data_IF_817247011681
#
_entry.id   IF_817247011681
#
_cell.length_a   1.000
_cell.length_b   1.000
_cell.length_c   1.000
_cell.angle_alpha   90.00
_cell.angle_beta   90.00
_cell.angle_gamma   90.00
#
_symmetry.space_group_name_H-M   'P 1'
#
loop_
_entity.id
_entity.type
_entity.pdbx_description
1 polymer ?
#
# COMPACT_ATOMS: atom_id res chain seq x y z
N UNK A 1 26.48 18.05 -28.91
CA UNK A 1 25.73 18.53 -27.81
C UNK A 1 25.19 17.68 -26.75
N UNK A 2 26.27 17.57 -25.97
CA UNK A 2 25.70 16.63 -24.65
C UNK A 2 24.93 17.03 -23.88
N UNK A 3 23.76 16.97 -23.46
CA UNK A 3 22.75 17.04 -22.62
C UNK A 3 23.01 16.72 -21.08
N UNK A 4 23.40 17.38 -20.34
CA UNK A 4 23.85 17.03 -18.79
C UNK A 4 22.50 16.84 -17.80
N UNK A 5 22.59 15.44 -17.65
CA UNK A 5 21.24 15.03 -17.07
C UNK A 5 21.14 16.01 -15.55
N UNK A 6 20.21 17.16 -15.52
CA UNK A 6 20.35 17.80 -14.26
C UNK A 6 20.36 16.75 -12.72
N UNK A 7 20.91 17.14 -11.73
CA UNK A 7 20.68 16.48 -10.77
C UNK A 7 19.56 16.28 -10.13
N UNK A 8 18.88 14.80 -9.87
CA UNK A 8 17.34 15.26 -9.00
C UNK A 8 17.87 15.94 -7.56
N UNK A 9 17.05 16.90 -7.35
CA UNK A 9 17.13 17.59 -5.94
C UNK A 9 16.96 16.40 -5.16
N UNK A 10 17.44 15.91 -4.07
CA UNK A 10 17.30 15.21 -2.85
C UNK A 10 16.30 16.23 -1.63
N UNK A 11 15.46 16.28 -2.28
CA UNK A 11 14.50 16.51 -1.17
C UNK A 11 14.88 16.06 0.53
N UNK A 12 14.89 16.98 1.59
CA UNK A 12 15.02 16.18 2.97
C UNK A 12 14.06 15.01 3.05
N UNK A 13 14.69 14.24 3.16
CA UNK A 13 13.72 12.50 3.09
C UNK A 13 13.38 12.28 4.82
N UNK A 14 12.03 12.09 4.49
CA UNK A 14 11.59 11.78 5.87
C UNK A 14 12.53 10.15 6.08
N UNK A 15 12.52 10.21 7.55
CA UNK A 15 13.19 8.62 7.92
C UNK A 15 11.85 7.82 7.66
N UNK A 16 12.18 6.28 7.25
CA UNK A 16 11.20 5.72 7.87
C UNK A 16 10.74 4.92 9.09
N UNK A 17 11.21 5.72 10.10
CA UNK A 17 11.05 5.20 11.63
C UNK A 17 10.63 6.70 11.32
N UNK A 18 10.55 7.90 11.48
CA UNK A 18 9.83 9.36 11.41
C UNK A 18 8.49 9.38 10.70
N UNK A 19 8.36 8.29 9.37
CA UNK A 19 7.03 8.36 8.64
C UNK A 19 6.17 7.23 9.83
N UNK A 20 6.72 6.22 9.60
CA UNK A 20 5.75 4.99 10.48
C UNK A 20 5.52 5.48 11.82
N UNK A 21 6.28 6.33 12.43
CA UNK A 21 5.42 6.80 14.11
C UNK A 21 4.50 7.83 13.68
N UNK A 22 4.56 9.12 12.75
CA UNK A 22 3.36 9.73 12.30
C UNK A 22 2.43 9.06 11.27
N UNK A 23 2.58 7.70 11.08
CA UNK A 23 1.46 7.29 10.89
C UNK A 23 0.89 6.21 12.02
N UNK A 24 1.28 5.79 12.99
CA UNK A 24 0.45 5.20 14.16
C UNK A 24 -0.42 5.81 14.93
N UNK A 25 0.25 7.52 14.48
CA UNK A 25 -1.00 8.68 14.95
C UNK A 25 -2.28 8.59 14.50
N UNK A 26 -2.30 7.35 13.19
CA UNK A 26 -3.70 7.86 12.44
C UNK A 26 -4.46 6.67 13.15
N UNK A 27 -5.61 6.76 13.59
CA UNK A 27 -7.05 5.79 13.42
C UNK A 27 -7.26 5.41 12.32
N UNK A 28 -7.21 3.65 11.91
CA UNK A 28 -7.74 2.95 11.30
C UNK A 28 -8.57 1.68 11.37
N UNK A 29 -9.90 1.66 11.05
CA UNK A 29 -10.32 0.33 11.22
C UNK A 29 -9.51 -0.75 10.33
N UNK A 30 -9.33 -2.05 11.09
CA UNK A 30 -9.28 -3.53 10.79
C UNK A 30 -9.79 -4.30 9.71
N UNK A 31 -9.67 -4.48 8.81
CA UNK A 31 -10.16 -5.11 8.11
C UNK A 31 -9.57 -6.94 7.57
N UNK A 32 -10.62 -7.62 7.60
CA UNK A 32 -9.25 -8.94 7.05
C UNK A 32 -10.15 -9.24 5.50
N UNK A 33 -9.09 -9.28 4.99
CA UNK A 33 -9.18 -9.22 3.21
C UNK A 33 -8.84 -10.75 2.80
N UNK A 34 -10.14 -11.97 2.19
CA UNK A 34 -10.10 -13.03 1.87
C UNK A 34 -10.24 -13.09 0.78
N UNK A 35 -9.50 -14.43 0.22
CA UNK A 35 -9.74 -14.84 -1.48
C UNK A 35 -9.62 -16.40 -1.61
N UNK A 36 -10.70 -17.00 -1.99
CA UNK A 36 -10.70 -18.04 -2.90
C UNK A 36 -10.43 -18.94 -4.20
N UNK A 37 -9.29 -17.97 -4.40
CA UNK A 37 -9.01 -18.01 -6.02
C UNK A 37 -8.29 -19.40 -6.30
N UNK A 38 -7.55 -18.50 -6.96
CA UNK A 38 -6.42 -20.34 -8.06
C UNK A 38 -5.40 -20.76 -6.96
N UNK A 39 -5.28 -19.85 -6.30
CA UNK A 39 -3.96 -20.15 -4.92
C UNK A 39 -4.51 -20.92 -3.83
N UNK A 40 -6.31 -20.86 -3.64
CA UNK A 40 -6.94 -21.50 -2.66
C UNK A 40 -7.09 -20.64 -1.68
N UNK A 41 -7.38 -20.33 -0.63
CA UNK A 41 -7.91 -19.78 0.49
C UNK A 41 -6.65 -19.21 1.02
N UNK A 42 -7.08 -17.63 1.05
CA UNK A 42 -6.28 -16.44 1.67
C UNK A 42 -6.51 -15.99 2.18
N UNK A 43 -6.12 -14.99 3.08
CA UNK A 43 -6.40 -13.94 4.05
C UNK A 43 -5.17 -13.21 4.22
N UNK A 44 -6.00 -11.88 4.80
CA UNK A 44 -4.59 -11.13 5.86
C UNK A 44 -5.10 -9.82 6.04
N UNK A 45 -4.84 -9.22 7.68
CA UNK A 45 -4.96 -8.00 8.20
C UNK A 45 -4.63 -6.91 7.17
N UNK A 46 -5.57 -6.09 7.05
CA UNK A 46 -5.46 -4.86 6.49
C UNK A 46 -5.91 -3.71 7.50
N UNK A 47 -5.44 -2.49 7.31
CA UNK A 47 -5.40 -1.43 8.00
C UNK A 47 -6.22 0.04 7.17
N UNK A 48 -5.44 -0.49 5.68
CA UNK A 48 -5.34 0.68 4.41
C UNK A 48 -6.62 0.37 3.38
N UNK A 49 -7.74 0.21 3.71
CA UNK A 49 -8.88 0.81 2.56
C UNK A 49 -9.31 2.10 2.15
N UNK A 50 -9.93 2.38 0.97
CA UNK A 50 -10.22 3.29 0.86
C UNK A 50 -11.51 3.11 -0.43
N UNK A 51 -12.22 4.19 -0.88
CA UNK A 51 -13.88 4.07 -1.71
C UNK A 51 -12.96 4.66 -2.41
N UNK A 52 -12.72 4.10 -3.74
CA UNK A 52 -12.59 5.09 -5.08
C UNK A 52 -14.08 5.51 -6.02
N UNK A 53 -15.00 4.81 -5.99
CA UNK A 53 -15.55 5.25 -7.02
C UNK A 53 -17.09 4.32 -6.65
N UNK A 54 -18.30 4.82 -6.99
CA UNK A 54 -19.48 4.00 -6.79
C UNK A 54 -19.83 3.79 -8.13
N UNK A 55 -19.31 4.18 -9.28
CA UNK A 55 -20.06 3.95 -10.64
C UNK A 55 -18.52 3.60 -11.62
N UNK A 56 -17.90 2.74 -11.93
CA UNK A 56 -18.39 1.67 -11.08
C UNK A 56 -18.07 1.21 -9.53
N UNK A 57 -18.51 0.52 -8.97
CA UNK A 57 -18.59 0.14 -7.46
C UNK A 57 -16.93 -0.78 -7.98
N UNK A 58 -15.78 0.22 -6.97
CA UNK A 58 -14.82 0.36 -6.73
C UNK A 58 -13.86 0.18 -5.11
N UNK A 59 -12.93 -0.27 -4.61
CA UNK A 59 -12.52 -0.11 -3.46
C UNK A 59 -10.86 -0.24 -3.94
N UNK A 60 -10.27 0.20 -3.22
CA UNK A 60 -8.41 -0.26 -3.27
C UNK A 60 -7.94 -0.15 -1.77
N UNK A 61 -7.14 -1.40 -2.40
CA UNK A 61 -6.23 -1.49 -0.07
C UNK A 61 -4.75 -1.90 -0.92
N UNK A 62 -3.61 -1.57 -0.02
CA UNK A 62 -2.42 -1.54 -0.23
C UNK A 62 -2.54 -3.07 0.34
N UNK A 63 -0.99 -3.79 -0.23
CA UNK A 63 -0.35 -4.92 0.22
C UNK A 63 1.06 -4.84 -0.07
N UNK A 64 1.73 -5.78 1.14
CA UNK A 64 3.19 -5.36 1.12
C UNK A 64 3.55 -6.92 0.12
N UNK A 65 4.31 -6.64 -0.72
CA UNK A 65 4.89 -7.40 -1.51
C UNK A 65 5.60 -8.63 -0.48
N UNK A 66 5.91 -8.35 0.42
CA UNK A 66 6.74 -9.52 0.89
C UNK A 66 5.62 -10.14 1.88
N UNK A 67 4.25 -9.81 2.08
CA UNK A 67 3.78 -10.40 2.70
C UNK A 67 3.63 -12.03 1.93
N UNK A 68 2.81 -13.25 2.67
CA UNK A 68 2.54 -14.64 2.13
C UNK A 68 1.30 -14.43 1.22
N UNK A 69 0.50 -13.77 1.41
CA UNK A 69 -0.79 -14.01 0.67
C UNK A 69 -0.27 -13.35 -0.56
N UNK A 70 0.47 -12.30 -0.78
CA UNK A 70 0.41 -11.35 -1.90
C UNK A 70 0.64 -11.81 -3.42
N UNK A 71 0.94 -13.26 -3.44
CA UNK A 71 0.92 -14.00 -4.81
C UNK A 71 -0.86 -14.13 -4.87
N UNK A 72 -1.36 -14.49 -4.00
CA UNK A 72 -2.71 -14.76 -3.99
C UNK A 72 -3.93 -13.20 -4.46
N UNK A 73 -3.40 -12.56 -4.47
CA UNK A 73 -3.84 -11.13 -4.61
C UNK A 73 -3.32 -10.41 -5.74
#
# INVERSE_FOLDING_TARGET
>A
MMKAKSPKKQSDQVSSEAFRNAMSLLNAPVFLVTTDGHFGRHGLTVSEICSVSLSPPTLLFCINRDNRSYEAF
#
